data_IF_530650091144
#
_entry.id   IF_530650091144
#
_cell.length_a   1.000
_cell.length_b   1.000
_cell.length_c   1.000
_cell.angle_alpha   90.00
_cell.angle_beta   90.00
_cell.angle_gamma   90.00
#
_symmetry.space_group_name_H-M   'P 1'
#
loop_
_entity.id
_entity.type
_entity.pdbx_description
1 polymer ?
#
# COMPACT_ATOMS: atom_id res chain seq x y z
N UNK A 1 7.99 -60.18 34.57
CA UNK A 1 9.41 -59.84 34.62
C UNK A 1 9.16 -57.91 34.31
N UNK A 2 9.05 -56.98 35.02
CA UNK A 2 9.01 -55.84 34.80
C UNK A 2 9.89 -55.13 34.69
N UNK A 3 10.49 -53.80 33.96
CA UNK A 3 11.50 -53.35 33.84
C UNK A 3 10.72 -51.61 33.87
N UNK A 4 10.78 -51.28 34.48
CA UNK A 4 10.53 -49.53 34.65
C UNK A 4 11.68 -48.53 34.48
N UNK A 5 11.56 -48.20 32.93
CA UNK A 5 12.56 -47.25 33.35
C UNK A 5 12.40 -45.59 34.14
N UNK A 6 12.55 -44.97 34.65
CA UNK A 6 12.47 -44.14 35.48
C UNK A 6 13.27 -42.85 34.33
N UNK A 7 12.22 -41.95 34.29
CA UNK A 7 12.63 -40.22 33.24
C UNK A 7 12.75 -39.53 34.79
N UNK A 8 14.13 -38.95 34.77
CA UNK A 8 14.38 -37.81 35.71
C UNK A 8 14.30 -36.46 35.03
N UNK A 9 13.15 -35.70 35.66
CA UNK A 9 13.17 -34.30 35.58
C UNK A 9 13.83 -33.56 35.40
N UNK A 10 14.38 -32.25 35.04
CA UNK A 10 15.10 -31.50 35.25
C UNK A 10 14.87 -30.26 36.14
N UNK A 11 15.53 -30.03 37.20
CA UNK A 11 15.43 -29.15 38.79
C UNK A 11 15.46 -27.96 38.23
N UNK A 12 14.49 -27.20 38.50
CA UNK A 12 14.71 -25.32 38.17
C UNK A 12 15.32 -24.28 39.02
N UNK A 13 16.39 -23.79 38.53
CA UNK A 13 17.37 -22.60 39.06
C UNK A 13 16.68 -21.79 39.71
N UNK A 14 16.74 -21.59 41.22
CA UNK A 14 15.96 -20.22 41.54
C UNK A 14 17.11 -18.98 40.78
N UNK A 15 15.96 -17.98 40.36
CA UNK A 15 16.77 -16.56 39.89
C UNK A 15 16.41 -15.71 41.50
N UNK A 16 17.10 -15.13 42.45
CA UNK A 16 16.91 -14.11 43.12
C UNK A 16 16.35 -12.91 42.34
N UNK A 17 14.81 -12.89 42.59
CA UNK A 17 14.40 -10.89 42.28
C UNK A 17 14.84 -10.27 43.46
N UNK A 18 15.81 -9.38 43.09
CA UNK A 18 16.03 -8.13 44.03
C UNK A 18 14.77 -7.28 43.69
N UNK A 19 14.13 -7.26 44.66
CA UNK A 19 13.03 -6.03 44.48
C UNK A 19 13.51 -4.94 44.98
N UNK A 20 13.87 -3.78 44.56
CA UNK A 20 14.21 -2.49 44.33
C UNK A 20 12.58 -1.87 44.45
N UNK A 21 12.12 -1.66 45.75
CA UNK A 21 11.33 -0.23 46.12
C UNK A 21 11.10 0.76 45.84
N UNK A 22 10.44 1.39 44.40
CA UNK A 22 10.30 2.64 44.43
C UNK A 22 8.96 2.90 44.74
N UNK A 23 8.96 3.73 45.77
CA UNK A 23 7.91 4.34 45.94
C UNK A 23 7.27 5.37 45.10
N UNK A 24 6.27 5.61 44.61
CA UNK A 24 5.23 6.36 43.37
C UNK A 24 4.03 6.46 44.51
N UNK A 25 4.29 7.85 44.88
CA UNK A 25 2.94 8.05 45.26
C UNK A 25 1.81 8.63 44.34
N UNK A 26 0.75 7.78 45.27
CA UNK A 26 -0.36 8.43 44.73
C UNK A 26 -1.37 9.10 45.09
N UNK A 27 -0.86 9.92 43.60
CA UNK A 27 -2.40 10.94 43.31
C UNK A 27 -3.89 10.57 43.12
N UNK A 28 -4.41 10.02 43.73
CA UNK A 28 -6.02 9.76 43.69
C UNK A 28 -6.58 10.91 42.89
N UNK A 29 -7.03 10.40 41.47
CA UNK A 29 -7.89 10.74 40.88
C UNK A 29 -9.09 9.64 40.85
N UNK A 30 -10.27 10.01 41.28
CA UNK A 30 -11.40 8.91 41.60
C UNK A 30 -12.18 8.98 40.25
N UNK A 31 -12.34 8.18 39.42
CA UNK A 31 -12.90 7.88 38.20
C UNK A 31 -14.18 7.42 38.58
N UNK A 32 -15.39 7.87 38.33
CA UNK A 32 -16.76 6.77 38.61
C UNK A 32 -16.85 5.46 38.09
N UNK A 33 -17.23 4.73 38.50
CA UNK A 33 -17.60 3.45 38.06
C UNK A 33 -19.26 3.41 37.74
N UNK A 34 -19.50 3.68 36.48
CA UNK A 34 -20.90 3.34 36.26
C UNK A 34 -20.91 2.01 36.10
N UNK A 35 -21.99 1.19 37.22
CA UNK A 35 -22.21 -0.14 36.84
C UNK A 35 -23.70 0.17 36.45
N UNK A 36 -23.85 -0.84 35.34
CA UNK A 36 -25.28 -0.96 34.50
C UNK A 36 -25.79 -2.31 34.87
N UNK A 37 -26.02 -2.53 35.58
CA UNK A 37 -27.00 -3.92 35.65
C UNK A 37 -28.57 -3.34 34.81
N UNK A 38 -28.65 -4.59 34.09
CA UNK A 38 -30.19 -4.47 33.42
C UNK A 38 -29.90 -5.62 32.43
N UNK A 39 -30.24 -6.81 32.14
CA UNK A 39 -31.45 -7.58 32.32
C UNK A 39 -31.63 -8.33 30.62
N UNK A 40 -32.29 -9.58 30.80
CA UNK A 40 -31.84 -10.12 29.08
C UNK A 40 -33.50 -10.23 29.19
N UNK A 41 -33.35 -10.27 27.58
CA UNK A 41 -35.17 -10.63 27.18
C UNK A 41 -34.65 -11.20 25.99
N UNK A 42 -35.10 -12.66 25.79
CA UNK A 42 -35.33 -13.02 24.71
C UNK A 42 -36.70 -12.80 23.72
N UNK A 43 -36.68 -12.43 22.43
CA UNK A 43 -37.68 -12.63 21.62
C UNK A 43 -37.33 -12.59 20.00
N UNK A 44 -37.43 -14.39 20.21
CA UNK A 44 -37.28 -14.59 18.96
C UNK A 44 -38.71 -14.17 17.63
N UNK A 45 -38.22 -13.62 16.83
CA UNK A 45 -39.36 -13.01 15.89
C UNK A 45 -38.13 -13.62 14.31
N UNK A 46 -38.48 -15.07 13.99
CA UNK A 46 -38.44 -15.18 12.66
C UNK A 46 -39.78 -14.75 11.61
N UNK A 47 -39.18 -13.83 10.69
CA UNK A 47 -40.65 -13.08 9.87
C UNK A 47 -39.53 -13.91 8.83
N UNK A 48 -39.93 -14.98 8.45
CA UNK A 48 -40.18 -15.69 6.76
C UNK A 48 -40.62 -15.14 5.94
N UNK A 49 -39.57 -14.36 5.15
CA UNK A 49 -39.66 -13.53 3.89
C UNK A 49 -39.71 -14.71 2.65
N UNK A 50 -41.12 -15.04 1.97
CA UNK A 50 -41.34 -15.73 1.14
C UNK A 50 -40.53 -14.99 0.06
N UNK A 51 -39.60 -15.42 -1.22
CA UNK A 51 -39.07 -15.05 -1.94
C UNK A 51 -39.50 -15.40 -3.25
N UNK A 52 -40.22 -14.68 -3.72
CA UNK A 52 -40.78 -14.28 -5.40
C UNK A 52 -40.04 -14.90 -6.27
N UNK A 53 -40.62 -15.79 -6.75
CA UNK A 53 -40.04 -16.83 -8.29
C UNK A 53 -40.44 -15.98 -9.62
N UNK A 54 -38.63 -15.35 -9.98
CA UNK A 54 -38.72 -14.87 -11.32
C UNK A 54 -39.08 -15.67 -12.95
N UNK A 55 -39.69 -15.54 -13.66
CA UNK A 55 -39.90 -16.27 -15.08
C UNK A 55 -38.37 -15.69 -15.26
N UNK A 56 -37.61 -16.64 -15.87
CA UNK A 56 -36.75 -16.86 -17.34
C UNK A 56 -37.16 -16.70 -18.11
N UNK A 57 -37.43 -15.71 -19.07
CA UNK A 57 -38.10 -15.59 -20.50
C UNK A 57 -36.73 -15.92 -21.14
N UNK A 58 -36.52 -17.04 -22.13
CA UNK A 58 -35.63 -17.32 -23.22
C UNK A 58 -36.22 -16.59 -24.15
N UNK A 59 -35.07 -15.67 -24.56
CA UNK A 59 -35.60 -14.93 -26.53
C UNK A 59 -34.28 -15.87 -27.44
N UNK A 60 -35.14 -16.55 -28.26
CA UNK A 60 -34.17 -16.80 -29.05
C UNK A 60 -33.91 -15.75 -30.64
N UNK A 61 -32.57 -16.11 -31.13
CA UNK A 61 -32.34 -16.40 -32.42
C UNK A 61 -32.75 -15.04 -33.20
N UNK A 62 -31.07 -14.45 -33.63
CA UNK A 62 -30.96 -14.03 -35.48
C UNK A 62 -29.55 -14.17 -35.87
N UNK A 63 -29.85 -14.96 -36.77
CA UNK A 63 -29.93 -14.80 -38.35
C UNK A 63 -28.69 -14.36 -38.52
N UNK A 64 -28.20 -15.81 -39.25
CA UNK A 64 -26.52 -16.17 -39.76
C UNK A 64 -27.37 -15.39 -41.58
N UNK A 65 -26.27 -14.09 -42.09
CA UNK A 65 -26.42 -14.05 -42.96
C UNK A 65 -25.00 -14.23 -44.10
N UNK A 66 -25.05 -14.72 -45.31
CA UNK A 66 -23.82 -15.03 -46.24
C UNK A 66 -23.84 -13.64 -46.84
N UNK A 67 -22.08 -13.70 -46.97
CA UNK A 67 -21.91 -13.00 -48.36
C UNK A 67 -20.60 -13.31 -48.93
N UNK A 68 -20.29 -13.10 -50.31
CA UNK A 68 -19.78 -13.67 -51.13
C UNK A 68 -18.02 -13.39 -51.25
N UNK A 69 -17.18 -13.89 -52.47
CA UNK A 69 -16.39 -14.07 -52.57
C UNK A 69 -15.55 -13.20 -53.77
N UNK A 70 -14.50 -13.38 -53.76
CA UNK A 70 -13.47 -12.90 -54.52
C UNK A 70 -13.45 -11.20 -55.89
N UNK A 71 -12.59 -10.24 -55.42
CA UNK A 71 -11.55 -9.64 -56.43
C UNK A 71 -10.47 -9.25 -56.27
N UNK A 72 -9.48 -10.47 -57.12
CA UNK A 72 -8.36 -9.91 -57.23
C UNK A 72 -8.24 -8.76 -58.75
N UNK A 73 -7.27 -7.92 -58.62
CA UNK A 73 -5.75 -7.82 -59.15
C UNK A 73 -5.06 -6.37 -59.43
N UNK A 74 -3.76 -6.54 -59.56
CA UNK A 74 -2.76 -6.02 -58.60
C UNK A 74 -2.33 -4.46 -58.70
N UNK A 75 -1.04 -4.21 -58.69
CA UNK A 75 0.32 -4.28 -59.10
C UNK A 75 1.56 -2.78 -57.89
N UNK A 76 2.57 -3.63 -58.24
CA UNK A 76 3.81 -2.89 -57.19
C UNK A 76 4.14 -1.39 -57.48
N UNK A 77 4.72 -0.75 -56.84
CA UNK A 77 5.64 -0.01 -56.47
C UNK A 77 6.64 0.39 -55.46
N UNK A 78 8.05 -0.27 -56.17
CA UNK A 78 9.35 -0.07 -54.67
C UNK A 78 9.67 1.56 -54.78
N UNK A 79 9.58 1.74 -53.15
CA UNK A 79 10.05 2.93 -52.63
C UNK A 79 10.51 3.31 -51.26
N UNK A 80 11.69 2.54 -51.33
CA UNK A 80 12.24 3.04 -49.74
C UNK A 80 12.48 4.62 -49.00
N UNK A 81 11.75 4.33 -48.37
CA UNK A 81 11.64 5.73 -47.45
C UNK A 81 11.08 5.26 -45.58
N UNK A 82 11.92 5.11 -45.29
CA UNK A 82 11.23 4.54 -43.59
C UNK A 82 11.26 6.30 -42.98
N UNK A 83 10.18 6.59 -43.39
CA UNK A 83 9.92 7.98 -43.26
C UNK A 83 8.35 7.55 -42.00
N UNK A 84 9.06 7.66 -40.86
CA UNK A 84 7.70 7.87 -39.67
C UNK A 84 6.13 8.19 -40.26
N UNK A 85 5.53 6.93 -40.44
CA UNK A 85 4.03 7.13 -41.21
C UNK A 85 3.55 7.73 -39.73
N UNK A 86 3.44 8.66 -39.96
CA UNK A 86 2.64 9.83 -38.98
C UNK A 86 0.98 9.31 -39.14
N UNK A 87 0.25 8.22 -38.11
CA UNK A 87 -0.96 7.95 -38.57
C UNK A 87 -1.59 9.31 -38.35
N UNK A 88 -2.75 9.78 -39.73
CA UNK A 88 -3.87 10.48 -39.88
C UNK A 88 -4.66 10.14 -38.65
N UNK A 89 -4.94 11.07 -37.89
CA UNK A 89 -5.83 11.03 -36.71
C UNK A 89 -6.83 12.47 -36.77
N UNK A 90 -8.37 12.36 -36.48
CA UNK A 90 -9.05 13.06 -36.53
C UNK A 90 -10.02 12.69 -34.93
N UNK A 91 -10.45 14.42 -34.96
CA UNK A 91 -11.17 13.62 -33.26
C UNK A 91 -12.75 13.96 -33.79
N UNK A 92 -13.59 12.91 -33.03
CA UNK A 92 -15.02 12.83 -33.27
C UNK A 92 -15.83 13.69 -32.92
N UNK A 93 -17.46 14.13 -32.68
CA UNK A 93 -17.72 15.03 -32.17
C UNK A 93 -18.10 14.77 -30.55
N UNK A 94 -17.35 14.04 -29.78
CA UNK A 94 -17.02 13.85 -28.43
C UNK A 94 -15.99 14.34 -27.99
N UNK A 95 -14.91 14.54 -28.75
CA UNK A 95 -13.20 14.99 -28.75
C UNK A 95 -12.45 13.66 -28.34
N UNK A 96 -12.74 12.32 -28.62
CA UNK A 96 -12.04 11.38 -28.80
C UNK A 96 -11.49 11.36 -30.49
N UNK A 97 -9.99 10.74 -29.93
CA UNK A 97 -9.30 11.06 -31.73
C UNK A 97 -9.78 9.44 -31.82
N UNK A 98 -9.88 9.35 -33.00
CA UNK A 98 -10.17 8.40 -34.25
C UNK A 98 -8.84 8.44 -35.35
N UNK A 99 -7.93 7.15 -35.31
CA UNK A 99 -7.29 6.56 -35.97
C UNK A 99 -7.85 6.49 -38.36
N UNK A 100 -7.70 6.82 -38.74
CA UNK A 100 -8.12 6.87 -39.50
C UNK A 100 -8.03 5.81 -40.62
N UNK A 101 -6.42 5.20 -39.83
CA UNK A 101 -6.13 3.85 -40.84
C UNK A 101 -6.47 2.10 -39.04
N UNK A 102 -7.40 1.21 -39.14
CA UNK A 102 -7.42 0.59 -38.95
C UNK A 102 -6.02 -0.22 -37.75
N UNK A 103 -5.23 -0.44 -38.93
CA UNK A 103 -3.44 -0.87 -38.54
C UNK A 103 -2.83 0.34 -37.80
N UNK A 104 -3.06 1.25 -37.73
CA UNK A 104 -2.64 2.10 -36.44
C UNK A 104 -2.13 2.02 -34.98
N UNK A 105 -3.39 1.37 -34.23
CA UNK A 105 -3.70 1.16 -32.83
C UNK A 105 -2.51 0.07 -32.57
N UNK A 106 -2.32 -0.91 -33.49
CA UNK A 106 -0.97 -1.65 -32.85
C UNK A 106 0.08 -1.43 -33.62
N UNK A 107 0.22 -0.09 -33.93
CA UNK A 107 2.14 0.57 -34.27
C UNK A 107 2.23 1.27 -32.79
N UNK A 108 1.19 2.46 -32.44
CA UNK A 108 1.30 3.24 -31.01
C UNK A 108 1.07 2.92 -30.19
N UNK A 109 0.33 1.23 -29.70
CA UNK A 109 0.52 0.67 -28.38
C UNK A 109 2.11 0.30 -28.19
N UNK A 110 2.46 0.38 -28.79
CA UNK A 110 4.53 0.55 -28.71
C UNK A 110 5.23 1.43 -28.27
N UNK A 111 4.67 2.50 -28.48
CA UNK A 111 5.02 3.96 -28.57
C UNK A 111 4.34 4.36 -27.41
N UNK A 112 5.34 3.64 -26.16
CA UNK A 112 4.65 3.92 -24.70
C UNK A 112 5.48 5.64 -24.98
N UNK A 113 4.61 6.43 -24.67
CA UNK A 113 4.37 7.89 -24.36
C UNK A 113 4.66 8.10 -23.14
N UNK A 114 5.66 7.17 -22.67
CA UNK A 114 6.19 7.24 -21.04
C UNK A 114 6.37 8.91 -20.70
N UNK A 115 5.09 9.39 -20.47
CA UNK A 115 5.64 10.81 -19.94
C UNK A 115 6.68 10.68 -19.02
N UNK A 116 7.82 11.16 -19.21
CA UNK A 116 8.96 11.64 -18.36
C UNK A 116 8.55 11.59 -16.76
N UNK A 117 7.68 11.99 -16.48
CA UNK A 117 6.99 12.26 -14.91
C UNK A 117 6.94 10.33 -14.38
N UNK A 118 6.17 9.51 -15.16
CA UNK A 118 5.63 8.09 -14.48
C UNK A 118 6.90 7.46 -14.38
N UNK A 119 8.12 7.38 -14.39
CA UNK A 119 9.44 6.71 -14.17
C UNK A 119 10.00 7.84 -12.46
N UNK A 120 9.11 8.45 -12.45
CA UNK A 120 9.77 9.54 -11.02
C UNK A 120 9.49 8.25 -9.94
N UNK A 121 10.65 8.26 -9.46
CA UNK A 121 10.63 7.60 -7.85
C UNK A 121 9.74 8.32 -6.87
N UNK A 122 9.74 10.18 -7.30
CA UNK A 122 8.46 10.16 -5.88
C UNK A 122 7.14 10.76 -6.10
N UNK A 123 6.85 10.17 -7.60
CA UNK A 123 5.52 9.51 -7.89
C UNK A 123 5.60 8.13 -7.14
N UNK A 124 5.79 7.47 -7.69
CA UNK A 124 6.02 6.02 -6.65
C UNK A 124 5.32 6.32 -5.16
N UNK A 125 6.90 6.86 -4.89
CA UNK A 125 6.85 7.04 -3.41
C UNK A 125 5.66 7.78 -2.79
N UNK A 126 4.92 8.79 -3.96
CA UNK A 126 4.21 9.21 -2.93
C UNK A 126 2.73 8.86 -2.79
N UNK A 127 2.60 7.84 -4.28
CA UNK A 127 1.16 7.16 -4.21
C UNK A 127 1.85 5.69 -3.45
N UNK A 128 2.56 5.22 -3.31
CA UNK A 128 2.15 3.45 -2.52
C UNK A 128 2.37 4.42 -0.50
N UNK A 129 2.82 5.26 -0.42
CA UNK A 129 2.68 6.00 0.89
C UNK A 129 1.26 6.04 1.38
N UNK A 130 0.69 6.97 0.42
CA UNK A 130 -1.14 7.29 0.50
C UNK A 130 -2.10 5.80 0.27
N UNK A 131 -1.70 5.11 -0.59
CA UNK A 131 -1.89 3.94 -0.67
C UNK A 131 -2.17 3.04 1.29
N UNK A 132 -0.99 2.61 1.66
CA UNK A 132 -0.84 2.36 2.70
C UNK A 132 -1.23 3.16 3.80
N UNK A 133 -1.30 4.57 4.00
CA UNK A 133 -2.01 5.30 5.19
C UNK A 133 -3.66 5.19 4.38
N UNK A 134 -4.55 4.96 3.53
CA UNK A 134 -5.69 4.47 3.47
C UNK A 134 -6.07 3.31 3.71
N UNK A 135 -5.20 2.32 3.41
CA UNK A 135 -5.22 1.09 4.31
C UNK A 135 -5.12 1.18 5.79
N UNK A 136 -5.00 1.62 6.48
CA UNK A 136 -4.83 1.74 7.80
C UNK A 136 -6.00 2.75 8.25
N UNK A 137 -6.61 3.44 7.80
CA UNK A 137 -7.86 4.06 8.00
C UNK A 137 -9.07 3.38 7.41
N UNK A 138 -9.02 2.10 6.57
CA UNK A 138 -9.83 1.17 6.14
C UNK A 138 -9.55 0.23 7.47
N UNK A 139 -8.37 -0.06 7.77
CA UNK A 139 -8.36 -1.29 8.77
C UNK A 139 -9.29 -0.59 10.08
N UNK A 140 -9.43 0.94 10.71
CA UNK A 140 -10.08 0.95 11.72
C UNK A 140 -11.14 1.24 11.20
N UNK A 141 -11.81 1.66 10.64
CA UNK A 141 -13.39 1.84 9.98
C UNK A 141 -13.61 0.40 9.86
N UNK A 142 -13.09 -0.73 9.18
CA UNK A 142 -13.17 -1.90 9.33
C UNK A 142 -13.52 -2.55 10.57
N UNK A 143 -12.53 -2.23 11.66
CA UNK A 143 -12.46 -2.46 13.40
C UNK A 143 -13.69 -2.14 14.14
N UNK A 144 -14.02 -1.30 13.56
CA UNK A 144 -15.37 -0.07 13.97
C UNK A 144 -17.10 -0.69 13.53
N UNK A 145 -17.25 -1.69 12.85
CA UNK A 145 -18.00 -2.08 11.60
C UNK A 145 -18.35 -0.81 10.99
N UNK A 146 -17.77 0.35 10.73
CA UNK A 146 -18.47 1.27 9.85
C UNK A 146 -17.93 0.80 7.89
N UNK A 147 -18.67 -0.47 7.73
CA UNK A 147 -18.37 -0.13 6.23
C UNK A 147 -18.42 0.68 4.76
N UNK A 148 -19.29 1.70 5.01
CA UNK A 148 -19.28 2.44 4.10
C UNK A 148 -17.72 3.31 3.97
N UNK A 149 -17.17 3.19 5.16
CA UNK A 149 -16.13 3.79 5.22
C UNK A 149 -14.99 3.44 5.22
N UNK A 150 -15.00 1.90 5.41
CA UNK A 150 -14.01 0.92 4.90
C UNK A 150 -13.93 0.44 3.51
N UNK A 151 -14.48 0.82 2.59
CA UNK A 151 -15.12 1.02 1.02
C UNK A 151 -14.51 2.16 1.14
N UNK A 152 -15.12 3.21 1.00
CA UNK A 152 -14.66 4.77 0.83
C UNK A 152 -12.74 4.26 0.80
N UNK A 153 -12.55 4.27 2.26
CA UNK A 153 -10.39 4.05 2.26
C UNK A 153 -10.13 2.58 1.39
N UNK A 154 -10.18 2.15 1.24
CA UNK A 154 -9.84 0.83 0.13
C UNK A 154 -9.94 1.03 -1.30
N UNK A 155 -11.37 2.03 -1.70
CA UNK A 155 -11.17 2.30 -3.18
C UNK A 155 -10.25 3.00 -3.27
N UNK A 156 -9.76 4.41 -2.37
CA UNK A 156 -8.83 5.00 -2.58
C UNK A 156 -7.36 4.43 -2.74
N UNK A 157 -7.29 3.80 -1.82
CA UNK A 157 -5.96 2.55 -1.46
C UNK A 157 -5.90 2.00 -3.20
N UNK A 158 -6.70 1.43 -3.57
CA UNK A 158 -6.37 0.56 -4.84
C UNK A 158 -6.43 1.69 -6.17
N UNK A 159 -7.07 3.12 -5.68
CA UNK A 159 -6.42 3.89 -7.04
C UNK A 159 -4.90 4.59 -6.71
N UNK A 160 -4.54 5.18 -5.50
CA UNK A 160 -2.96 5.15 -5.38
C UNK A 160 -2.39 3.82 -5.73
N UNK A 161 -2.71 2.73 -5.15
CA UNK A 161 -2.11 1.75 -5.59
C UNK A 161 -1.50 1.04 -7.03
N UNK A 162 -2.65 1.54 -7.79
CA UNK A 162 -3.16 1.13 -9.30
C UNK A 162 -2.17 2.34 -10.08
N UNK A 163 -2.06 3.58 -9.34
CA UNK A 163 -0.80 4.70 -10.00
C UNK A 163 0.50 4.15 -9.33
N UNK A 164 0.99 3.78 -8.61
CA UNK A 164 1.85 3.18 -8.03
C UNK A 164 2.64 2.06 -9.41
N UNK A 165 1.79 1.27 -9.67
CA UNK A 165 1.93 -0.07 -10.36
C UNK A 165 2.45 0.66 -11.99
N UNK A 166 1.95 1.35 -12.19
CA UNK A 166 2.39 2.01 -13.45
C UNK A 166 3.54 2.61 -13.34
N UNK A 167 4.54 3.01 -12.61
CA UNK A 167 5.49 3.61 -12.35
C UNK A 167 6.55 2.18 -12.33
N UNK A 168 6.26 1.17 -11.78
CA UNK A 168 7.09 -0.32 -11.47
C UNK A 168 6.11 -1.30 -10.92
N UNK A 169 6.24 -2.34 -11.76
CA UNK A 169 6.04 -3.73 -11.77
C UNK A 169 6.72 -4.42 -10.54
N UNK A 170 5.85 -4.55 -9.59
CA UNK A 170 6.27 -5.29 -8.14
C UNK A 170 5.55 -6.26 -7.88
N UNK A 171 5.86 -6.97 -7.53
CA UNK A 171 5.30 -8.41 -6.66
C UNK A 171 4.22 -8.00 -5.99
N UNK A 172 5.13 -7.47 -4.78
CA UNK A 172 4.84 -7.34 -3.13
C UNK A 172 3.46 -5.53 -3.74
N UNK A 173 3.47 -4.97 -4.54
CA UNK A 173 2.39 -3.98 -4.58
C UNK A 173 1.20 -4.95 -5.48
N UNK A 174 1.38 -6.12 -6.75
CA UNK A 174 -0.02 -6.96 -7.27
C UNK A 174 -0.62 -7.46 -6.11
N UNK A 175 -0.04 -8.51 -5.78
CA UNK A 175 -0.76 -8.81 -4.33
C UNK A 175 -1.69 -8.16 -3.52
N UNK A 176 -0.72 -6.89 -2.93
CA UNK A 176 -1.62 -5.99 -2.03
C UNK A 176 -2.76 -5.48 -2.79
N UNK A 177 -2.54 -4.64 -4.00
CA UNK A 177 -3.73 -4.72 -4.91
C UNK A 177 -4.57 -5.60 -5.28
N UNK A 178 -4.33 -7.24 -4.84
CA UNK A 178 -5.54 -8.15 -5.19
C UNK A 178 -6.10 -8.58 -4.15
N UNK A 179 -5.69 -7.93 -2.63
CA UNK A 179 -6.09 -8.31 -1.47
C UNK A 179 -7.00 -7.22 -1.27
N UNK A 180 -6.75 -5.88 -1.83
CA UNK A 180 -7.97 -4.45 -1.84
C UNK A 180 -9.21 -4.77 -2.65
N UNK A 181 -8.51 -5.56 -3.83
CA UNK A 181 -9.97 -5.80 -4.37
C UNK A 181 -10.79 -7.15 -4.10
N UNK A 182 -9.97 -8.15 -3.15
CA UNK A 182 -10.80 -8.95 -2.36
C UNK A 182 -11.72 -8.38 -1.50
N UNK A 183 -11.14 -7.19 -0.48
CA UNK A 183 -11.64 -6.95 0.55
C UNK A 183 -13.07 -5.63 -0.05
N UNK A 184 -12.94 -5.52 -1.15
CA UNK A 184 -13.93 -4.29 -1.63
C UNK A 184 -15.16 -5.54 -1.91
N UNK A 185 -15.15 -6.89 -2.71
CA UNK A 185 -15.52 -7.90 -3.27
C UNK A 185 -16.33 -8.14 -1.71
N UNK A 186 -16.05 -8.26 -0.73
CA UNK A 186 -16.51 -8.73 0.44
C UNK A 186 -16.91 -7.71 1.13
N UNK A 187 -16.73 -6.30 1.32
CA UNK A 187 -17.37 -5.66 1.43
C UNK A 187 -18.73 -5.13 0.80
N UNK A 188 -18.42 -5.32 -0.21
CA UNK A 188 -20.09 -5.07 -1.25
C UNK A 188 -21.02 -6.07 -0.36
N UNK A 189 -20.78 -7.12 0.07
CA UNK A 189 -21.84 -7.90 0.52
C UNK A 189 -22.01 -7.71 2.19
N UNK A 190 -22.04 -6.88 2.46
CA UNK A 190 -21.82 -6.32 3.83
C UNK A 190 -21.06 -7.11 4.80
N UNK A 191 -19.32 -7.33 4.22
CA UNK A 191 -19.13 -8.48 5.17
C UNK A 191 -17.78 -7.64 5.17
N UNK A 192 -16.91 -7.38 6.57
CA UNK A 192 -16.01 -7.38 7.29
C UNK A 192 -14.58 -7.90 7.13
N UNK A 193 -13.69 -7.73 5.77
CA UNK A 193 -12.48 -8.38 5.55
C UNK A 193 -11.11 -8.12 6.31
N UNK A 194 -11.03 -7.95 7.52
CA UNK A 194 -9.76 -7.29 8.34
C UNK A 194 -8.60 -8.32 7.84
N UNK A 195 -8.86 -9.74 7.63
CA UNK A 195 -7.46 -10.37 7.25
C UNK A 195 -6.88 -9.64 5.96
N UNK A 196 -8.05 -9.42 5.28
CA UNK A 196 -7.24 -9.16 3.72
C UNK A 196 -6.96 -7.55 3.91
N UNK A 197 -7.51 -6.55 4.85
CA UNK A 197 -7.02 -5.30 5.04
C UNK A 197 -5.62 -5.55 5.60
N UNK A 198 -5.42 -6.64 6.40
CA UNK A 198 -4.19 -6.62 7.20
C UNK A 198 -2.50 -7.32 6.19
N UNK A 199 -3.24 -8.05 5.13
CA UNK A 199 -2.23 -8.90 4.73
C UNK A 199 -1.87 -7.50 3.46
N UNK A 200 -2.70 -6.62 2.82
CA UNK A 200 -2.86 -5.84 1.99
C UNK A 200 -1.72 -4.62 2.79
N UNK A 201 -2.20 -4.23 3.31
CA UNK A 201 -0.63 -3.44 4.32
C UNK A 201 0.50 -3.97 4.03
N UNK A 202 0.83 -4.91 4.74
CA UNK A 202 1.97 -5.91 4.95
C UNK A 202 2.44 -5.71 3.77
N UNK A 203 2.12 -6.34 2.40
CA UNK A 203 2.13 -6.25 0.87
C UNK A 203 2.53 -5.21 0.33
N UNK A 204 1.54 -4.01 0.79
CA UNK A 204 2.08 -2.52 0.34
C UNK A 204 3.30 -1.86 1.21
N UNK A 205 3.35 -2.41 1.83
CA UNK A 205 4.38 -1.55 3.52
C UNK A 205 5.71 -2.52 2.47
N UNK A 206 5.64 -3.47 2.50
CA UNK A 206 7.02 -4.64 2.14
C UNK A 206 7.43 -3.68 0.44
N UNK A 207 6.09 -3.69 -0.34
CA UNK A 207 6.66 -2.70 -1.94
C UNK A 207 7.26 -1.22 -1.50
N UNK A 208 6.50 -0.53 -0.54
CA UNK A 208 7.17 0.53 -0.11
C UNK A 208 8.48 0.64 0.11
N UNK A 209 8.82 -0.43 0.93
CA UNK A 209 10.26 -0.87 1.22
C UNK A 209 11.29 -1.51 0.22
N UNK A 210 10.66 -2.15 -0.94
CA UNK A 210 11.69 -2.29 -1.79
C UNK A 210 12.15 -1.70 -2.49
N UNK A 211 11.22 -0.66 -3.06
CA UNK A 211 11.82 0.56 -3.47
C UNK A 211 12.00 1.81 -2.87
N UNK A 212 12.87 1.75 -2.18
CA UNK A 212 13.40 3.06 -1.41
C UNK A 212 13.63 3.79 -2.54
N UNK A 213 13.25 4.89 -2.76
CA UNK A 213 13.83 6.26 -3.42
C UNK A 213 14.95 6.35 -3.65
N UNK A 214 16.01 5.98 -4.54
CA UNK A 214 17.53 5.79 -4.21
C UNK A 214 17.75 6.90 -3.50
N UNK A 215 17.93 6.92 -2.55
CA UNK A 215 18.35 7.71 -1.33
C UNK A 215 19.21 8.60 -1.81
N UNK A 216 19.43 9.92 -2.42
CA UNK A 216 20.14 10.47 -3.53
C UNK A 216 21.31 10.23 -2.44
N UNK A 217 22.32 9.65 -3.11
CA UNK A 217 23.77 9.30 -2.43
C UNK A 217 23.97 10.96 -2.24
N UNK A 218 24.50 11.50 -1.24
CA UNK A 218 24.57 12.87 -1.30
C UNK A 218 24.43 13.07 0.62
N UNK A 219 24.60 14.48 0.43
CA UNK A 219 24.71 15.38 1.61
C UNK A 219 23.62 15.52 2.19
N UNK A 220 22.63 15.55 3.44
CA UNK A 220 21.76 16.34 3.68
C UNK A 220 22.38 17.17 4.80
N UNK A 221 21.97 18.19 4.51
CA UNK A 221 21.80 19.23 5.57
C UNK A 221 21.09 19.90 6.49
N UNK A 222 20.66 19.63 7.93
CA UNK A 222 19.50 20.14 8.42
C UNK A 222 19.34 20.26 10.01
N UNK A 223 18.53 20.36 10.62
CA UNK A 223 18.49 20.42 12.32
C UNK A 223 17.62 18.85 12.53
N UNK A 224 18.63 18.11 13.13
CA UNK A 224 18.57 16.92 13.39
C UNK A 224 17.56 16.64 14.33
N UNK A 225 16.36 16.09 14.20
CA UNK A 225 15.08 15.74 15.20
C UNK A 225 14.84 13.85 15.57
N UNK A 226 14.70 13.91 16.62
CA UNK A 226 14.70 12.99 17.80
C UNK A 226 13.26 12.48 17.43
N UNK A 227 12.46 11.55 16.57
CA UNK A 227 11.29 11.58 17.03
C UNK A 227 10.49 10.37 17.54
N UNK A 228 9.50 10.88 18.42
CA UNK A 228 9.27 10.37 19.55
C UNK A 228 8.22 9.36 19.45
N UNK A 229 8.07 8.80 18.23
CA UNK A 229 7.11 8.11 17.68
C UNK A 229 7.59 6.60 18.14
N UNK A 230 6.88 5.80 18.30
CA UNK A 230 7.66 4.65 19.16
C UNK A 230 8.30 3.51 17.69
N UNK A 231 9.49 3.49 18.57
CA UNK A 231 10.41 2.67 17.58
C UNK A 231 9.98 1.31 16.91
N UNK A 232 10.47 1.49 15.68
CA UNK A 232 10.19 0.27 15.04
C UNK A 232 10.50 -1.17 15.82
N UNK A 233 9.84 -2.04 15.89
CA UNK A 233 9.66 -3.44 16.74
C UNK A 233 11.23 -4.00 17.00
N UNK A 234 12.03 -3.12 16.15
CA UNK A 234 13.56 -3.52 16.92
C UNK A 234 14.12 -2.97 17.73
N UNK A 235 13.27 -1.95 18.04
CA UNK A 235 13.98 -0.65 19.27
C UNK A 235 14.99 0.35 18.80
N UNK A 236 14.90 0.21 17.57
CA UNK A 236 16.02 1.42 17.10
C UNK A 236 15.37 2.64 16.98
N UNK A 237 16.12 3.85 17.40
CA UNK A 237 15.79 5.34 17.32
C UNK A 237 16.01 5.71 15.92
N UNK A 238 14.55 6.71 15.72
CA UNK A 238 15.06 7.37 14.32
C UNK A 238 14.46 8.58 14.86
N UNK A 239 15.01 9.05 13.58
CA UNK A 239 15.85 10.70 13.81
C UNK A 239 15.58 10.99 12.26
N UNK A 240 15.00 12.73 12.38
CA UNK A 240 14.51 12.82 11.38
C UNK A 240 15.74 14.01 10.85
N UNK A 241 15.98 14.37 9.69
CA UNK A 241 17.19 15.71 9.40
C UNK A 241 16.09 17.00 8.39
N UNK A 242 15.92 17.61 9.32
CA UNK A 242 15.27 18.78 8.68
C UNK A 242 15.79 19.63 7.89
N UNK A 243 15.40 19.54 6.61
CA UNK A 243 16.21 20.35 5.23
C UNK A 243 15.30 21.49 5.03
N UNK A 244 15.29 23.02 5.12
CA UNK A 244 14.56 23.86 4.43
C UNK A 244 13.87 24.10 3.28
N UNK A 245 14.91 23.06 2.37
CA UNK A 245 14.63 23.16 1.05
C UNK A 245 13.84 22.09 0.90
N UNK A 246 14.34 20.23 1.54
CA UNK A 246 14.17 19.23 1.03
C UNK A 246 12.82 18.67 1.75
N UNK A 247 12.60 19.56 3.05
CA UNK A 247 11.88 18.99 4.05
C UNK A 247 12.43 18.09 4.65
N UNK A 248 11.73 17.27 5.53
CA UNK A 248 12.05 16.12 6.41
C UNK A 248 12.58 14.95 6.25
N UNK A 249 14.07 14.94 6.16
CA UNK A 249 14.39 13.46 5.59
C UNK A 249 14.71 12.25 6.65
N UNK A 250 14.04 11.35 6.94
CA UNK A 250 13.71 10.32 8.14
C UNK A 250 15.26 9.56 7.40
N UNK A 251 15.94 9.19 8.99
CA UNK A 251 17.20 9.06 8.90
C UNK A 251 17.66 7.97 10.06
N UNK A 252 18.15 6.78 10.29
CA UNK A 252 18.72 5.73 10.85
C UNK A 252 20.06 5.88 11.26
N UNK A 253 20.53 6.41 12.40
CA UNK A 253 21.92 6.66 13.04
C UNK A 253 22.06 5.24 13.44
N UNK A 254 23.48 4.79 12.87
CA UNK A 254 24.40 3.82 14.08
C UNK A 254 24.36 4.59 15.97
N UNK A 255 24.84 3.30 16.51
CA UNK A 255 24.52 3.67 18.22
C UNK A 255 26.14 4.23 18.31
N UNK A 256 26.61 4.39 17.50
CA UNK A 256 27.66 5.48 17.94
C UNK A 256 27.98 6.19 17.12
N UNK A 257 27.23 6.91 16.07
CA UNK A 257 26.68 8.12 15.47
C UNK A 257 26.09 8.96 16.64
N UNK A 258 24.68 7.99 17.09
CA UNK A 258 24.14 9.31 18.00
C UNK A 258 24.04 9.62 18.80
N UNK A 259 25.51 8.90 19.64
CA UNK A 259 26.04 9.55 20.33
C UNK A 259 26.92 10.89 20.58
N UNK A 260 27.02 10.72 19.06
CA UNK A 260 27.90 12.35 18.13
C UNK A 260 27.02 13.31 18.03
N UNK A 261 25.44 13.04 17.75
CA UNK A 261 24.65 13.95 18.16
C UNK A 261 23.37 14.31 18.76
N UNK A 262 22.82 15.30 19.05
CA UNK A 262 21.81 15.23 19.92
C UNK A 262 20.79 16.10 19.16
N UNK A 263 19.55 15.76 19.48
CA UNK A 263 17.96 17.07 19.15
C UNK A 263 18.87 18.05 19.06
N UNK A 264 18.06 18.49 18.09
CA UNK A 264 18.24 19.97 17.49
C UNK A 264 19.62 20.60 16.85
N UNK A 265 20.45 19.56 16.85
CA UNK A 265 21.76 20.02 16.43
C UNK A 265 21.73 19.97 14.84
N UNK A 266 22.63 21.18 14.18
CA UNK A 266 22.63 21.15 12.68
C UNK A 266 23.33 20.19 12.22
N UNK A 267 23.26 19.10 11.68
CA UNK A 267 24.22 18.26 10.84
C UNK A 267 24.03 18.17 9.64
N UNK A 268 25.18 17.85 8.81
CA UNK A 268 25.66 17.31 7.67
C UNK A 268 25.74 15.94 7.55
N UNK A 269 24.97 14.95 6.84
CA UNK A 269 24.71 14.01 6.51
C UNK A 269 25.36 13.58 5.35
N UNK A 270 26.14 12.10 5.47
CA UNK A 270 26.03 11.81 3.99
C UNK A 270 25.61 10.56 4.11
N UNK A 271 24.37 9.84 3.16
CA UNK A 271 23.62 9.31 3.24
C UNK A 271 24.03 8.23 2.06
N UNK A 272 23.93 6.86 1.77
CA UNK A 272 24.15 5.71 1.13
C UNK A 272 22.53 5.25 0.38
N UNK A 273 22.85 4.85 -0.83
CA UNK A 273 21.96 4.69 -1.72
C UNK A 273 20.15 4.02 -1.48
N UNK A 274 21.00 3.70 0.15
CA UNK A 274 19.62 2.97 0.80
C UNK A 274 19.36 3.83 2.04
N UNK A 275 19.55 5.02 2.24
CA UNK A 275 19.29 6.36 3.14
C UNK A 275 20.09 5.82 4.48
N UNK A 276 21.21 4.82 4.58
CA UNK A 276 21.46 4.87 5.80
C UNK A 276 22.99 5.81 5.75
N UNK A 277 23.36 6.50 7.60
CA UNK A 277 24.05 7.51 7.28
C UNK A 277 25.37 6.70 7.47
N UNK A 278 26.01 7.31 6.78
CA UNK A 278 27.58 7.01 6.12
C UNK A 278 28.49 8.18 7.22
N UNK A 279 28.65 9.00 7.49
CA UNK A 279 28.99 9.75 8.16
C UNK A 279 27.95 10.98 8.87
N UNK A 280 28.77 11.69 9.78
CA UNK A 280 27.59 12.60 10.14
C UNK A 280 28.72 13.88 10.78
N UNK A 281 28.58 14.87 10.28
CA UNK A 281 29.45 16.19 10.81
C UNK A 281 28.42 17.15 11.43
N UNK A 282 28.89 17.37 12.61
CA UNK A 282 27.83 18.70 12.97
C UNK A 282 28.63 20.17 12.52
N UNK A 283 27.76 20.56 11.99
CA UNK A 283 27.94 22.03 10.92
C UNK A 283 28.30 22.91 12.43
N UNK A 284 28.94 23.85 12.15
CA UNK A 284 30.17 25.04 13.08
C UNK A 284 28.63 26.27 13.26
#
# INVERSE_FOLDING_TARGET
>A
MAHGNGITGPTPVGGAILTLGLAVGLAACASPSHTRTASPTPVEQQVVVERPVVPTERTSGVAERPMPPDRIVPRAATGMQTAATVCATHLDAQGNRIYDDPLCPTRDSRTTETTPDVQDPAYYNRHINSAVDHVRRAEVAGDQGNIPDMLRHTDLSLSHATAAQRAVDDASLNDGIMDLRETMILGQRNHIAPAALRDARVKLTQAAHAHPVAARTGTVTGELKRTSTPARADGSEYYVVRDRQRGDTPVVLSPDLSRQVQDGDMVEMQLDAQGRVLAVSKYP
#
